data_IF_710212912531
#
_entry.id   IF_710212912531
#
_cell.length_a   1.000
_cell.length_b   1.000
_cell.length_c   1.000
_cell.angle_alpha   90.00
_cell.angle_beta   90.00
_cell.angle_gamma   90.00
#
_symmetry.space_group_name_H-M   'P 1'
#
loop_
_entity.id
_entity.type
_entity.pdbx_description
1 polymer ?
#
# COMPACT_ATOMS: atom_id res chain seq x y z
N UNK A 1 8.36 24.38 13.58
CA UNK A 1 8.94 24.43 12.55
C UNK A 1 8.28 22.92 11.71
N UNK A 2 7.22 23.08 11.48
CA UNK A 2 6.76 22.15 10.63
C UNK A 2 7.12 21.79 9.37
N UNK A 3 7.88 20.62 9.24
CA UNK A 3 8.76 20.18 8.31
C UNK A 3 7.64 18.95 7.35
N UNK A 4 6.59 19.87 6.61
CA UNK A 4 6.13 19.29 5.03
C UNK A 4 7.35 18.48 4.61
N UNK A 5 7.69 17.18 4.66
CA UNK A 5 8.87 16.32 3.88
C UNK A 5 8.89 17.33 2.51
N UNK A 6 10.17 17.70 2.53
CA UNK A 6 10.55 19.02 1.40
C UNK A 6 9.37 18.26 0.17
N UNK A 7 8.37 19.07 -0.59
CA UNK A 7 7.95 18.31 -1.71
C UNK A 7 9.21 18.81 -3.00
N UNK A 8 9.53 17.34 -3.65
CA UNK A 8 10.01 17.59 -4.54
C UNK A 8 9.70 18.81 -5.76
N UNK A 9 10.34 19.96 -5.71
CA UNK A 9 10.12 20.52 -6.88
C UNK A 9 10.20 20.20 -8.35
N UNK A 10 9.02 19.57 -8.65
CA UNK A 10 8.63 18.79 -9.46
C UNK A 10 8.20 19.75 -11.00
N UNK A 11 8.07 19.33 -12.19
CA UNK A 11 7.90 19.79 -13.45
C UNK A 11 7.59 19.09 -14.14
N UNK A 12 5.91 18.89 -14.17
CA UNK A 12 5.14 19.88 -13.90
C UNK A 12 4.92 19.48 -12.20
N UNK A 13 4.23 20.38 -11.34
CA UNK A 13 4.33 19.83 -9.61
C UNK A 13 3.36 18.77 -9.96
N UNK A 14 3.31 17.93 -8.79
CA UNK A 14 2.56 16.71 -8.65
C UNK A 14 1.25 17.18 -7.99
N UNK A 15 -0.08 16.21 -8.13
CA UNK A 15 -1.61 16.69 -7.26
C UNK A 15 -1.17 17.79 -6.15
N UNK A 16 0.01 16.71 -5.40
CA UNK A 16 -0.22 17.32 -3.30
C UNK A 16 0.20 18.94 -3.95
N UNK A 17 0.51 19.68 -5.03
CA UNK A 17 0.83 21.12 -4.88
C UNK A 17 0.08 21.60 -5.24
N UNK A 18 -1.21 21.46 -5.82
CA UNK A 18 -2.54 22.52 -5.89
C UNK A 18 -3.60 21.90 -4.92
N UNK A 19 -3.06 23.15 -3.59
CA UNK A 19 -3.94 23.22 -2.55
C UNK A 19 -4.39 24.67 -2.71
N UNK A 20 -4.42 25.54 -3.54
CA UNK A 20 -5.05 26.91 -3.58
C UNK A 20 -5.92 26.30 -5.18
N UNK A 21 -7.22 26.99 -5.02
CA UNK A 21 -8.09 27.33 -6.28
C UNK A 21 -7.85 27.42 -7.77
N UNK A 22 -6.27 28.40 -7.30
CA UNK A 22 -5.59 29.57 -8.18
C UNK A 22 -4.98 28.92 -9.52
N UNK A 23 -4.28 27.46 -8.96
CA UNK A 23 -3.37 26.58 -9.90
C UNK A 23 -4.54 25.64 -10.27
N UNK A 24 -4.70 25.65 -12.14
CA UNK A 24 -5.12 24.51 -11.99
C UNK A 24 -4.43 23.14 -12.49
N UNK A 25 -5.16 22.00 -11.24
CA UNK A 25 -4.86 20.65 -11.55
C UNK A 25 -4.66 20.23 -12.92
N UNK A 26 -3.68 19.61 -12.87
CA UNK A 26 -3.30 18.68 -14.45
C UNK A 26 -4.46 17.73 -14.94
N UNK A 27 -4.77 17.68 -16.38
CA UNK A 27 -5.91 17.51 -17.34
C UNK A 27 -5.79 15.95 -17.18
N UNK A 28 -6.93 15.11 -17.10
CA UNK A 28 -6.88 14.20 -17.67
C UNK A 28 -5.74 13.42 -19.08
N UNK A 29 -5.85 14.02 -19.53
CA UNK A 29 -4.83 13.96 -21.22
C UNK A 29 -3.23 14.24 -20.17
N UNK A 30 -3.19 15.27 -19.75
CA UNK A 30 -1.74 15.42 -19.17
C UNK A 30 -1.17 14.48 -18.50
N UNK A 31 -2.34 13.70 -17.62
CA UNK A 31 -1.78 12.74 -16.75
C UNK A 31 -1.47 11.50 -17.38
N UNK A 32 -2.13 11.07 -18.48
CA UNK A 32 -2.07 9.75 -19.30
C UNK A 32 -0.65 10.45 -20.09
N UNK A 33 -0.67 11.89 -20.41
CA UNK A 33 0.88 11.58 -21.65
C UNK A 33 1.76 11.33 -20.57
N UNK A 34 2.06 11.72 -19.36
CA UNK A 34 3.49 11.38 -18.40
C UNK A 34 2.85 10.27 -17.81
N UNK A 35 2.19 9.35 -17.97
CA UNK A 35 2.24 7.73 -17.94
C UNK A 35 2.76 7.13 -18.80
N UNK A 36 2.49 7.72 -19.87
CA UNK A 36 2.81 7.16 -21.35
C UNK A 36 4.38 6.73 -21.63
N UNK A 37 5.17 8.38 -20.98
CA UNK A 37 6.44 8.50 -21.33
C UNK A 37 7.30 7.63 -20.11
N UNK A 38 6.87 7.05 -19.06
CA UNK A 38 6.80 6.65 -17.87
C UNK A 38 7.49 4.70 -18.43
N UNK A 39 9.15 4.58 -18.17
CA UNK A 39 8.77 2.84 -18.75
C UNK A 39 8.81 2.23 -17.82
N UNK A 40 8.42 1.18 -18.30
CA UNK A 40 7.95 -0.03 -17.53
C UNK A 40 9.40 -1.09 -17.05
N UNK A 41 9.27 -1.44 -16.18
CA UNK A 41 10.78 -2.52 -15.69
C UNK A 41 10.26 -3.89 -15.02
N UNK A 42 9.02 -3.22 -14.27
CA UNK A 42 8.45 -4.95 -13.74
C UNK A 42 6.73 -4.99 -14.82
N UNK A 43 6.06 -6.33 -15.06
CA UNK A 43 4.92 -6.09 -15.22
C UNK A 43 4.23 -6.77 -14.01
N UNK A 44 3.00 -6.42 -13.60
CA UNK A 44 2.19 -6.74 -12.50
C UNK A 44 1.08 -7.82 -12.98
N UNK A 45 0.72 -7.64 -14.42
CA UNK A 45 -0.37 -8.21 -14.45
C UNK A 45 -2.00 -7.53 -14.62
N UNK A 46 -1.81 -6.20 -14.09
CA UNK A 46 -3.07 -5.43 -13.90
C UNK A 46 -2.92 -4.25 -15.25
N UNK A 47 -2.51 -4.50 -15.79
CA UNK A 47 -2.32 -3.15 -16.96
C UNK A 47 -1.11 -2.68 -17.30
N UNK A 48 -1.16 -2.06 -18.04
CA UNK A 48 0.77 -1.49 -18.74
C UNK A 48 0.73 -0.49 -17.80
N UNK A 49 -0.89 0.93 -17.17
CA UNK A 49 -0.42 1.64 -16.56
C UNK A 49 -0.01 1.55 -15.01
N UNK A 50 -0.41 0.34 -14.94
CA UNK A 50 -0.33 0.13 -13.26
C UNK A 50 1.19 -0.55 -13.31
N UNK A 51 1.72 -0.95 -14.55
CA UNK A 51 3.41 -1.67 -14.22
C UNK A 51 4.06 -0.31 -14.41
N UNK A 52 3.78 0.68 -15.00
CA UNK A 52 4.35 2.08 -15.48
C UNK A 52 5.01 2.72 -14.11
N UNK A 53 3.48 3.14 -13.15
CA UNK A 53 3.50 3.44 -12.00
C UNK A 53 4.69 2.60 -10.97
N UNK A 54 4.26 1.38 -10.83
CA UNK A 54 5.05 0.11 -10.30
C UNK A 54 6.67 0.17 -10.87
N UNK A 55 6.74 0.48 -11.44
CA UNK A 55 8.26 0.30 -12.31
C UNK A 55 9.11 1.66 -11.72
N UNK A 56 8.51 3.31 -11.09
CA UNK A 56 9.32 3.81 -10.58
C UNK A 56 9.31 4.29 -9.14
N UNK A 57 9.44 2.75 -8.98
CA UNK A 57 9.57 2.37 -6.98
C UNK A 57 10.69 1.38 -7.08
N UNK A 58 11.92 2.01 -6.93
CA UNK A 58 13.68 0.70 -6.83
C UNK A 58 12.35 -0.72 -6.20
N UNK A 59 12.07 0.11 -4.36
CA UNK A 59 11.81 -1.16 -3.71
C UNK A 59 10.60 -1.73 -4.14
N UNK A 60 9.28 -1.31 -5.01
CA UNK A 60 8.19 -2.25 -5.85
C UNK A 60 8.99 -3.16 -6.60
N UNK A 61 9.69 -2.73 -7.34
CA UNK A 61 10.49 -3.29 -8.53
C UNK A 61 11.27 -4.82 -7.82
N UNK A 62 11.34 -4.49 -6.73
CA UNK A 62 12.73 -5.08 -6.09
C UNK A 62 11.86 -6.40 -5.98
N UNK A 63 10.86 -5.92 -5.20
CA UNK A 63 9.86 -6.79 -4.31
C UNK A 63 9.02 -7.54 -5.28
N UNK A 64 8.49 -6.94 -6.43
CA UNK A 64 7.54 -7.93 -7.21
C UNK A 64 8.75 -8.23 -8.00
N UNK A 65 9.79 -8.66 -8.69
CA UNK A 65 10.54 -9.89 -8.89
C UNK A 65 11.33 -10.84 -8.36
N UNK A 66 11.37 -10.73 -6.93
CA UNK A 66 11.30 -11.45 -5.94
C UNK A 66 10.41 -12.15 -5.28
N UNK A 67 9.31 -11.58 -5.37
CA UNK A 67 7.69 -12.86 -5.23
C UNK A 67 7.83 -13.26 -6.57
N UNK A 68 8.25 -12.88 -7.95
CA UNK A 68 7.59 -13.37 -9.01
C UNK A 68 8.58 -14.58 -9.17
N UNK A 69 9.59 -14.31 -8.40
CA UNK A 69 11.12 -15.79 -8.46
C UNK A 69 9.77 -16.82 -7.80
N UNK A 70 9.77 -16.20 -6.55
CA UNK A 70 9.09 -17.23 -5.91
C UNK A 70 7.92 -17.98 -6.02
N UNK A 71 7.39 -17.71 -7.27
CA UNK A 71 6.35 -17.55 -8.21
C UNK A 71 4.51 -18.04 -7.45
N UNK A 72 5.39 -16.44 -6.91
CA UNK A 72 3.52 -15.31 -6.61
C UNK A 72 2.92 -14.98 -7.78
N UNK A 73 1.77 -15.19 -7.83
CA UNK A 73 1.14 -14.12 -9.20
C UNK A 73 0.12 -13.22 -8.14
N UNK A 74 -0.31 -12.30 -9.27
CA UNK A 74 -0.38 -10.87 -8.56
C UNK A 74 -1.54 -10.88 -10.37
N UNK A 75 -2.76 -10.51 -9.73
CA UNK A 75 -3.82 -10.31 -10.67
C UNK A 75 -5.11 -10.03 -10.09
N UNK A 76 -5.96 -9.77 -11.28
CA UNK A 76 -7.14 -9.43 -10.93
C UNK A 76 -7.99 -10.10 -10.27
N UNK A 77 -8.99 -10.13 -8.98
CA UNK A 77 -9.83 -10.70 -8.26
C UNK A 77 -11.41 -10.51 -8.91
N UNK A 78 -12.52 -11.15 -8.12
CA UNK A 78 -13.90 -10.74 -8.36
C UNK A 78 -14.36 -9.05 -7.77
N UNK A 79 -14.94 -8.81 -8.76
CA UNK A 79 -15.49 -7.15 -8.68
C UNK A 79 -16.34 -7.51 -7.08
N UNK A 80 -15.77 -6.17 -6.02
CA UNK A 80 -16.52 -6.03 -4.71
C UNK A 80 -16.17 -7.39 -3.63
N UNK A 81 -14.85 -7.73 -4.41
CA UNK A 81 -14.90 -8.87 -3.45
C UNK A 81 -13.00 -8.43 -2.44
N UNK A 82 -13.08 -6.92 -2.42
CA UNK A 82 -11.70 -6.72 -1.62
C UNK A 82 -10.52 -7.03 -2.69
N UNK A 83 -9.40 -6.20 -1.78
CA UNK A 83 -8.09 -6.56 -2.24
C UNK A 83 -7.29 -7.47 -1.13
N UNK A 84 -6.30 -7.83 -1.11
CA UNK A 84 -5.90 -9.07 -0.33
C UNK A 84 -4.65 -10.14 -1.18
N UNK A 85 -3.72 -10.26 -0.06
CA UNK A 85 -2.70 -11.37 -0.41
C UNK A 85 -2.77 -12.71 0.40
N UNK A 86 -2.72 -13.77 -0.11
CA UNK A 86 -2.63 -15.13 0.44
C UNK A 86 -1.18 -15.88 -0.08
N UNK A 87 -0.48 -16.03 1.36
CA UNK A 87 0.33 -16.64 1.77
C UNK A 87 0.69 -18.08 0.48
N UNK A 88 1.54 -18.83 0.16
CA UNK A 88 1.58 -19.98 -0.40
C UNK A 88 1.00 -21.24 0.93
N UNK A 89 0.31 -22.11 0.62
CA UNK A 89 -0.25 -23.16 1.36
C UNK A 89 0.04 -24.63 1.00
N UNK A 90 0.68 -25.41 1.18
CA UNK A 90 0.67 -26.43 0.58
C UNK A 90 1.27 -26.30 -0.88
N UNK A 91 0.36 -26.85 -1.81
CA UNK A 91 0.58 -27.18 -3.04
C UNK A 91 0.26 -25.63 -3.83
N UNK A 92 -0.62 -25.25 -3.18
CA UNK A 92 -1.08 -23.86 -3.42
C UNK A 92 0.26 -22.62 -4.05
N UNK A 93 0.49 -21.84 -4.59
CA UNK A 93 1.15 -20.51 -4.96
C UNK A 93 0.33 -19.45 -4.07
N UNK A 94 1.41 -18.79 -3.81
CA UNK A 94 1.33 -17.26 -3.34
C UNK A 94 0.30 -16.29 -3.98
N UNK A 95 -0.87 -15.93 -3.43
CA UNK A 95 -1.11 -14.99 -4.65
C UNK A 95 -1.68 -13.12 -4.16
N UNK A 96 -1.53 -12.33 -4.90
CA UNK A 96 -2.15 -11.08 -4.63
C UNK A 96 -3.25 -10.72 -5.76
N UNK A 97 -4.03 -10.52 -5.35
CA UNK A 97 -5.41 -10.16 -5.76
C UNK A 97 -5.49 -8.57 -5.54
N UNK A 98 -5.76 -7.76 -6.75
CA UNK A 98 -6.61 -6.98 -6.56
C UNK A 98 -8.05 -6.95 -7.15
N UNK A 99 -8.97 -5.97 -6.27
CA UNK A 99 -10.75 -5.80 -6.67
C UNK A 99 -10.80 -5.70 -8.12
N UNK A 100 -11.26 -6.01 -8.73
CA UNK A 100 -11.64 -5.68 -10.43
C UNK A 100 -12.53 -3.94 -10.38
N UNK A 101 -13.53 -3.81 -9.58
CA UNK A 101 -13.96 -2.70 -9.65
C UNK A 101 -13.25 -1.68 -9.48
N UNK A 102 -12.04 -1.63 -9.56
CA UNK A 102 -11.08 -0.61 -9.72
C UNK A 102 -10.37 -0.54 -11.43
N UNK A 103 -10.50 -1.76 -11.99
CA UNK A 103 -9.60 -2.15 -13.65
C UNK A 103 -10.92 -1.29 -14.48
N UNK A 104 -10.92 0.09 -14.69
CA UNK A 104 -11.96 0.89 -15.76
C UNK A 104 -10.47 1.66 -16.15
N UNK A 105 -9.54 1.79 -15.99
CA UNK A 105 -9.00 2.94 -16.75
C UNK A 105 -8.45 4.08 -16.14
N UNK A 106 -9.22 4.60 -15.17
CA UNK A 106 -9.65 6.13 -14.63
C UNK A 106 -7.66 6.62 -13.98
N UNK A 107 -7.32 7.33 -14.28
CA UNK A 107 -6.36 7.85 -13.62
C UNK A 107 -6.09 7.67 -11.93
N UNK A 108 -7.10 7.68 -11.61
CA UNK A 108 -7.55 8.00 -10.19
C UNK A 108 -7.15 6.22 -9.60
N UNK A 109 -7.98 5.35 -10.39
CA UNK A 109 -7.91 4.50 -10.14
C UNK A 109 -6.41 3.39 -10.55
N UNK A 110 -6.21 4.23 -11.17
CA UNK A 110 -4.70 3.56 -11.49
C UNK A 110 -3.66 3.69 -10.25
N UNK A 111 -3.58 5.10 -10.05
CA UNK A 111 -3.05 5.79 -8.44
C UNK A 111 -3.03 4.53 -7.27
N UNK A 112 -4.44 4.62 -6.98
CA UNK A 112 -5.22 3.77 -6.02
C UNK A 112 -4.91 2.15 -5.90
N UNK A 113 -4.85 1.65 -7.07
CA UNK A 113 -4.67 -0.08 -7.42
C UNK A 113 -2.69 0.25 -7.21
N UNK A 114 -2.32 1.06 -7.82
CA UNK A 114 -0.62 0.94 -7.34
C UNK A 114 -0.41 0.98 -5.97
N UNK A 115 -0.59 1.73 -5.44
CA UNK A 115 -1.25 2.42 -3.94
C UNK A 115 -0.83 1.01 -3.24
N UNK A 116 -2.65 0.03 -2.98
CA UNK A 116 -2.96 -0.89 -2.81
C UNK A 116 -2.12 -1.95 -3.24
N UNK A 117 -1.63 -2.14 -4.31
CA UNK A 117 -0.31 -3.02 -4.73
C UNK A 117 0.78 -3.09 -3.79
N UNK A 118 1.08 -1.63 -3.90
CA UNK A 118 2.21 -1.92 -2.89
C UNK A 118 2.04 -2.19 -1.37
N UNK A 119 0.75 -1.77 -1.02
CA UNK A 119 0.51 -3.07 0.63
C UNK A 119 0.40 -3.94 0.88
N UNK A 120 -0.29 -4.95 -0.32
CA UNK A 120 -0.28 -6.73 -0.84
C UNK A 120 0.81 -7.04 -1.16
N UNK A 121 1.95 -5.97 -1.41
CA UNK A 121 3.44 -6.70 -1.56
C UNK A 121 3.87 -6.64 -0.53
N UNK A 122 4.10 -5.12 0.59
CA UNK A 122 4.03 -5.35 1.47
C UNK A 122 3.83 -6.95 2.61
N UNK A 123 2.74 -6.96 2.44
CA UNK A 123 2.08 -8.09 3.56
C UNK A 123 2.85 -9.71 2.81
N UNK A 124 2.72 -9.61 1.33
CA UNK A 124 3.10 -11.14 0.75
C UNK A 124 5.09 -11.10 0.78
N UNK A 125 5.61 -9.92 1.24
CA UNK A 125 7.13 -9.90 0.79
C UNK A 125 8.15 -9.68 2.38
N UNK A 126 7.03 -9.29 3.03
CA UNK A 126 7.58 -9.33 4.35
C UNK A 126 6.89 -10.39 5.54
N UNK A 127 5.93 -11.36 5.14
CA UNK A 127 5.52 -12.14 5.47
C UNK A 127 5.82 -13.47 6.55
N UNK A 128 5.87 -13.23 8.00
CA UNK A 128 5.73 -14.28 8.83
C UNK A 128 4.65 -14.51 9.31
N UNK A 129 4.51 -15.81 10.00
CA UNK A 129 3.59 -16.87 10.48
C UNK A 129 3.77 -16.00 11.93
N UNK A 130 2.17 -15.81 12.67
CA UNK A 130 2.20 -15.32 13.53
C UNK A 130 1.99 -15.94 14.71
N UNK A 131 2.79 -15.10 15.63
CA UNK A 131 3.03 -15.81 17.09
C UNK A 131 1.74 -15.81 18.14
N UNK A 132 1.58 -17.40 17.86
CA UNK A 132 0.14 -17.94 18.43
C UNK A 132 0.59 -17.99 20.15
N UNK A 133 1.46 -17.49 20.65
CA UNK A 133 1.73 -17.89 22.41
C UNK A 133 0.70 -17.07 22.87
N UNK A 134 0.07 -15.86 22.99
CA UNK A 134 -0.34 -15.56 23.33
C UNK A 134 -1.34 -14.62 22.88
N UNK A 135 -3.07 -14.18 23.26
CA UNK A 135 -3.79 -13.28 22.15
C UNK A 135 -2.56 -12.21 21.98
N UNK A 136 -2.32 -11.03 22.71
CA UNK A 136 -1.89 -10.36 22.98
C UNK A 136 -0.13 -10.56 21.68
N UNK A 137 0.08 -11.83 21.63
CA UNK A 137 1.85 -11.83 20.66
C UNK A 137 0.73 -12.18 19.59
N UNK A 138 -0.50 -12.65 19.35
CA UNK A 138 -1.40 -12.87 18.07
C UNK A 138 -1.55 -11.79 17.37
N UNK A 139 -1.50 -10.88 18.15
CA UNK A 139 -2.25 -9.30 17.82
C UNK A 139 -1.07 -8.08 17.22
N UNK A 140 -0.50 -8.58 18.26
CA UNK A 140 1.12 -7.61 17.98
C UNK A 140 1.77 -8.41 16.69
N UNK A 141 1.53 -9.82 16.19
CA UNK A 141 2.39 -9.97 15.03
C UNK A 141 1.15 -9.97 13.64
N UNK A 142 -0.05 -9.35 14.29
CA UNK A 142 -1.44 -9.27 12.67
C UNK A 142 -1.12 -7.80 12.50
N UNK A 143 -1.12 -7.07 13.56
CA UNK A 143 -0.98 -5.37 13.75
C UNK A 143 0.49 -4.94 13.09
N UNK A 144 1.39 -5.57 13.62
CA UNK A 144 2.89 -4.18 13.75
C UNK A 144 3.99 -5.06 12.90
N UNK A 145 4.49 -6.55 12.95
CA UNK A 145 5.32 -6.70 11.97
C UNK A 145 5.22 -7.98 11.89
N UNK A 146 6.17 -8.55 10.55
CA UNK A 146 5.65 -9.78 10.01
C UNK A 146 4.98 -9.59 8.75
N UNK A 147 4.89 -8.59 7.78
CA UNK A 147 4.28 -8.69 7.35
C UNK A 147 2.79 -8.16 7.45
N UNK A 148 2.67 -7.65 8.73
CA UNK A 148 1.43 -6.85 9.34
C UNK A 148 0.56 -6.03 8.60
N UNK A 149 -0.52 -5.39 8.84
CA UNK A 149 -1.10 -3.98 8.39
C UNK A 149 0.36 -3.25 8.78
N UNK A 150 0.76 -2.62 9.52
CA UNK A 150 1.85 -1.34 9.63
C UNK A 150 3.22 -1.71 8.79
N UNK A 151 3.66 -3.19 8.70
CA UNK A 151 4.45 -3.19 7.56
C UNK A 151 4.18 -3.11 6.09
N UNK A 152 2.81 -3.30 5.74
CA UNK A 152 2.02 -3.15 4.51
C UNK A 152 2.35 -1.71 4.29
N UNK A 153 1.86 -0.51 5.44
CA UNK A 153 1.02 0.33 5.41
C UNK A 153 2.62 1.25 4.94
N UNK A 154 3.38 0.64 6.01
CA UNK A 154 5.35 1.13 5.74
C UNK A 154 5.60 1.13 4.06
N UNK A 155 5.44 -0.41 3.91
CA UNK A 155 6.05 0.13 2.30
C UNK A 155 4.91 0.57 1.35
N UNK A 156 3.52 1.01 1.36
CA UNK A 156 2.98 1.48 0.57
C UNK A 156 3.57 3.23 0.78
N UNK A 157 3.79 3.57 2.00
CA UNK A 157 4.69 4.82 2.13
C UNK A 157 5.60 5.38 1.30
N UNK A 158 6.96 4.22 1.61
CA UNK A 158 8.06 3.87 0.61
C UNK A 158 7.87 3.66 -0.75
N UNK A 159 7.18 2.92 -0.87
CA UNK A 159 6.73 3.02 -2.57
C UNK A 159 5.95 4.49 -3.33
N UNK A 160 5.13 4.98 -2.51
CA UNK A 160 4.89 6.52 -2.48
C UNK A 160 5.81 7.38 -3.04
N UNK A 161 6.70 7.56 -1.72
CA UNK A 161 7.98 8.40 -1.47
C UNK A 161 8.69 8.52 -2.84
N UNK A 162 8.68 7.23 -3.74
CA UNK A 162 9.49 6.86 -4.68
C UNK A 162 9.42 7.27 -5.78
N UNK A 163 7.86 6.84 -5.87
CA UNK A 163 7.16 6.95 -7.20
C UNK A 163 6.93 9.15 -7.34
N UNK A 164 7.05 9.58 -6.16
CA UNK A 164 6.60 11.04 -6.18
C UNK A 164 7.82 11.46 -6.55
N UNK A 165 9.16 11.01 -5.87
CA UNK A 165 10.53 11.58 -6.00
C UNK A 165 10.60 11.30 -7.98
N UNK A 166 10.63 10.07 -8.24
CA UNK A 166 11.25 10.04 -9.57
C UNK A 166 10.26 10.21 -10.49
N UNK A 167 8.86 10.43 -10.55
CA UNK A 167 7.67 10.45 -11.72
C UNK A 167 6.88 11.88 -11.03
N UNK A 168 7.17 12.38 -10.18
CA UNK A 168 6.54 13.60 -9.82
C UNK A 168 4.77 13.21 -9.71
N UNK A 169 4.50 12.02 -9.00
CA UNK A 169 3.12 10.98 -9.14
C UNK A 169 2.86 11.02 -7.55
N UNK A 170 2.14 11.52 -6.98
CA UNK A 170 1.97 11.76 -5.59
C UNK A 170 0.54 10.26 -5.94
N UNK A 171 0.93 8.95 -5.31
CA UNK A 171 -0.40 8.05 -5.81
C UNK A 171 -1.23 7.98 -4.37
N UNK A 172 -1.53 8.55 -3.41
CA UNK A 172 -2.19 8.87 -2.10
C UNK A 172 -2.94 10.14 -2.50
N UNK A 173 -2.67 10.95 -3.12
CA UNK A 173 -3.57 12.46 -3.52
C UNK A 173 -3.87 11.71 -4.83
N UNK A 174 -3.64 11.52 -6.06
CA UNK A 174 -4.33 10.94 -7.50
C UNK A 174 -5.48 10.45 -6.71
N UNK A 175 -4.74 8.86 -5.67
CA UNK A 175 -5.44 7.74 -5.83
C UNK A 175 -6.87 8.11 -4.46
N UNK A 176 -6.81 9.19 -4.18
CA UNK A 176 -7.53 9.35 -2.77
C UNK A 176 -7.48 8.75 -1.98
N UNK A 177 -6.47 8.24 -1.57
CA UNK A 177 -6.46 7.94 -0.37
C UNK A 177 -7.09 8.73 0.55
N UNK A 178 -7.07 8.07 1.98
CA UNK A 178 -8.15 8.41 3.56
C UNK A 178 -7.14 9.44 3.70
N UNK A 179 -7.79 10.13 4.45
CA UNK A 179 -6.44 11.77 4.79
C UNK A 179 -5.55 11.30 5.98
N UNK A 180 -6.10 10.16 6.87
CA UNK A 180 -5.10 9.62 7.95
C UNK A 180 -3.58 9.15 7.09
N UNK A 181 -3.91 8.74 5.69
CA UNK A 181 -2.59 8.14 4.89
C UNK A 181 -2.09 9.16 4.74
N UNK A 182 -2.49 10.15 3.93
CA UNK A 182 -1.80 11.88 3.19
C UNK A 182 -1.15 12.40 4.74
N UNK A 183 -1.45 11.81 5.49
CA UNK A 183 -1.17 13.21 7.08
C UNK A 183 -0.49 12.22 7.73
N UNK A 184 -1.03 11.68 8.67
CA UNK A 184 -0.65 10.83 9.61
C UNK A 184 0.34 9.70 9.59
N UNK A 185 -0.03 8.90 8.79
CA UNK A 185 1.23 7.70 8.49
C UNK A 185 2.45 8.26 8.08
N UNK A 186 2.12 8.84 7.05
CA UNK A 186 3.37 9.44 6.12
C UNK A 186 4.06 10.18 7.54
N UNK A 187 3.26 11.05 8.62
CA UNK A 187 4.19 11.72 9.27
C UNK A 187 4.71 10.61 10.51
N UNK A 188 4.49 9.64 10.63
CA UNK A 188 4.15 8.21 11.98
C UNK A 188 5.96 7.87 11.03
N UNK A 189 5.56 7.77 10.34
CA UNK A 189 6.81 7.07 9.07
C UNK A 189 8.19 8.31 8.89
N UNK A 190 8.01 9.14 8.99
CA UNK A 190 8.79 10.36 9.11
C UNK A 190 9.79 10.71 10.14
N UNK A 191 8.88 10.74 11.38
CA UNK A 191 9.42 10.73 12.89
C UNK A 191 10.32 8.94 12.96
N UNK A 192 9.59 7.94 12.24
CA UNK A 192 10.61 6.52 12.91
C UNK A 192 11.65 6.81 12.35
N UNK A 193 11.66 7.40 11.10
CA UNK A 193 13.24 7.54 10.53
C UNK A 193 14.17 8.57 10.99
N UNK A 194 13.57 9.78 11.26
CA UNK A 194 14.27 10.54 11.58
C UNK A 194 14.93 10.04 13.22
N UNK A 195 13.87 9.32 14.22
CA UNK A 195 14.32 9.12 15.05
C UNK A 195 15.13 7.71 15.60
N UNK A 196 15.29 6.84 14.34
CA UNK A 196 15.47 5.25 14.08
C UNK A 196 14.71 4.87 14.76
N UNK A 197 13.35 5.04 15.48
CA UNK A 197 12.34 4.47 16.13
C UNK A 197 11.12 3.95 15.60
N UNK A 198 11.46 2.63 14.47
CA UNK A 198 10.41 2.93 13.47
C UNK A 198 9.13 2.15 14.22
N UNK A 199 9.57 0.90 15.21
CA UNK A 199 8.75 0.25 15.94
C UNK A 199 7.47 1.07 16.56
N UNK A 200 7.78 2.33 16.96
CA UNK A 200 6.71 3.07 17.51
C UNK A 200 6.20 3.77 16.52
N UNK A 201 6.94 3.94 15.51
CA UNK A 201 5.88 4.46 14.35
C UNK A 201 4.89 3.39 13.90
N UNK A 202 5.18 1.90 13.78
CA UNK A 202 4.58 1.45 13.39
C UNK A 202 3.31 1.14 14.35
N UNK A 203 3.56 1.17 15.65
CA UNK A 203 2.85 1.09 16.39
C UNK A 203 2.01 2.27 16.94
N UNK A 204 1.84 3.47 16.15
CA UNK A 204 0.98 4.72 16.07
C UNK A 204 -0.06 4.75 14.68
N UNK A 205 0.90 3.88 13.57
CA UNK A 205 -0.05 3.13 12.60
C UNK A 205 -1.20 2.17 12.83
N UNK A 206 -0.29 0.72 13.03
CA UNK A 206 -1.61 -0.05 13.74
C UNK A 206 -2.89 0.42 14.46
N UNK A 207 -2.47 1.36 15.67
CA UNK A 207 -3.68 1.42 16.71
C UNK A 207 -4.62 2.73 15.90
N UNK A 208 -4.28 3.49 14.38
CA UNK A 208 -5.20 3.90 13.51
C UNK A 208 -6.04 2.98 12.98
N UNK A 209 -5.26 2.50 12.23
CA UNK A 209 -5.98 1.20 11.45
C UNK A 209 -6.62 -0.33 11.42
N UNK A 210 -6.34 -0.16 12.90
CA UNK A 210 -7.39 -1.14 13.58
C UNK A 210 -8.65 -0.76 14.14
N UNK A 211 -9.08 0.44 13.78
CA UNK A 211 -10.39 0.90 13.56
C UNK A 211 -11.03 0.98 12.28
N UNK A 212 -10.08 0.51 11.19
CA UNK A 212 -10.98 0.52 9.56
C UNK A 212 -11.31 -0.50 9.35
N UNK A 213 -12.32 -0.97 8.25
CA UNK A 213 -12.84 -1.97 8.21
C UNK A 213 -12.01 -2.72 7.12
N UNK A 214 -12.46 -3.97 7.48
CA UNK A 214 -11.65 -5.16 6.01
C UNK A 214 -12.23 -5.12 5.09
N UNK A 215 -11.67 -5.52 3.67
CA UNK A 215 -12.53 -5.23 2.89
C UNK A 215 -13.07 -6.44 1.94
N UNK A 216 -12.56 -7.63 3.00
CA UNK A 216 -13.06 -8.52 2.28
C UNK A 216 -13.85 -9.86 3.38
N UNK A 217 -14.32 -9.27 4.39
CA UNK A 217 -15.82 -9.59 5.19
C UNK A 217 -16.95 -8.85 4.43
N UNK A 218 -18.10 -9.77 4.81
CA UNK A 218 -19.48 -9.53 4.80
C UNK A 218 -20.29 -10.01 5.94
N UNK A 219 -20.75 -8.87 6.22
CA UNK A 219 -20.62 -7.31 6.87
C UNK A 219 -19.21 -7.02 7.08
N UNK A 220 -18.92 -5.68 6.68
CA UNK A 220 -17.24 -5.30 6.80
C UNK A 220 -17.18 -5.18 8.72
N UNK A 221 -16.11 -5.68 8.77
CA UNK A 221 -15.57 -5.88 10.28
C UNK A 221 -14.45 -5.03 10.29
N UNK A 222 -14.08 -4.46 11.60
CA UNK A 222 -12.75 -3.55 11.83
C UNK A 222 -11.36 -4.34 12.13
N UNK A 223 -10.70 -4.11 11.50
CA UNK A 223 -9.33 -5.04 11.60
C UNK A 223 -9.22 -5.61 13.10
N UNK A 224 -9.08 -4.51 14.08
CA UNK A 224 -8.98 -5.10 15.35
C UNK A 224 -10.04 -6.47 15.92
N UNK A 225 -11.22 -6.25 15.77
CA UNK A 225 -12.22 -7.53 15.41
C UNK A 225 -12.41 -8.60 15.22
N UNK A 226 -11.82 -8.67 13.66
CA UNK A 226 -11.31 -9.70 12.91
C UNK A 226 -10.30 -10.23 13.12
N UNK A 227 -9.18 -9.98 13.63
CA UNK A 227 -8.05 -10.07 13.89
C UNK A 227 -7.90 -10.77 15.55
N UNK A 228 -8.60 -10.08 16.45
CA UNK A 228 -9.26 -10.34 17.99
C UNK A 228 -9.88 -11.69 18.05
N UNK A 229 -10.83 -11.87 16.83
CA UNK A 229 -11.80 -13.44 16.99
C UNK A 229 -11.17 -14.19 16.26
N UNK A 230 -9.98 -14.14 15.17
CA UNK A 230 -8.84 -14.83 15.06
C UNK A 230 -7.85 -15.49 15.78
N UNK A 231 -7.39 -14.40 16.99
CA UNK A 231 -6.32 -14.89 18.15
C UNK A 231 -7.23 -15.23 18.87
N UNK A 232 -8.18 -14.70 19.67
CA UNK A 232 -9.18 -16.10 20.29
C UNK A 232 -9.30 -17.32 20.05
N UNK A 233 -9.39 -17.88 18.72
CA UNK A 233 -9.80 -18.92 17.96
C UNK A 233 -8.32 -19.67 18.23
N UNK A 234 -7.16 -18.98 18.19
CA UNK A 234 -5.76 -19.63 17.82
C UNK A 234 -5.10 -19.54 18.58
N UNK A 235 -4.86 -18.13 19.18
CA UNK A 235 -3.91 -18.79 20.40
C UNK A 235 -4.12 -19.18 21.37
N UNK A 236 -2.70 -19.95 22.24
CA UNK A 236 -2.39 -20.57 23.47
C UNK A 236 -3.29 -19.52 24.90
N UNK A 237 -3.88 -20.18 25.31
CA UNK A 237 -4.84 -19.74 26.57
C UNK A 237 -3.67 -19.12 27.86
#
# INVERSE_FOLDING_TARGET
MEYFLVKPICSPPPLSAFTDIARTRPTEKEMERRRNELKIIVTTGLGSDVDRYASQSPTLVKQILKLKRKKWQIGWGSAGTGTFSRAPYEQQKGIIVIDSNFNNGDSQNIAYVTSTLAHEVGHSYFHKEPDLSSFDKCMESLMVGGGSEADAIVNQIVVRNEILKEACIDIFEEGREYDFMKNEFVQFYGEGIRTGDMKTAKMKIAKIYSEQYTSTSNPPQKYKDSYGDYCKKNAKK
#
